data_IF_263326984224
#
_entry.id   IF_263326984224
#
_cell.length_a   1.000
_cell.length_b   1.000
_cell.length_c   1.000
_cell.angle_alpha   90.00
_cell.angle_beta   90.00
_cell.angle_gamma   90.00
#
_symmetry.space_group_name_H-M   'P 1'
#
loop_
_entity.id
_entity.type
_entity.pdbx_description
1 polymer ?
#
# COMPACT_ATOMS: atom_id res chain seq x y z
N UNK A 1 10.15 37.75 16.69
CA UNK A 1 10.37 37.35 16.33
C UNK A 1 10.31 36.59 16.27
N UNK A 2 10.07 36.33 16.73
CA UNK A 2 9.62 35.90 16.31
C UNK A 2 9.34 34.77 15.93
N UNK A 3 9.66 34.70 16.23
CA UNK A 3 9.07 34.37 15.59
C UNK A 3 9.24 33.84 15.44
N UNK A 4 9.13 33.53 15.65
CA UNK A 4 8.07 32.43 14.62
C UNK A 4 8.39 31.63 14.73
N UNK A 5 8.57 31.98 14.50
CA UNK A 5 7.97 31.17 14.11
C UNK A 5 8.36 30.23 14.13
N UNK A 6 8.33 30.37 14.14
CA UNK A 6 8.44 29.96 14.33
C UNK A 6 8.13 28.76 14.07
N UNK A 7 7.79 29.25 14.31
CA UNK A 7 7.17 28.62 14.05
C UNK A 7 7.19 27.53 13.84
N UNK A 8 6.71 28.41 13.44
CA UNK A 8 6.68 27.79 12.87
C UNK A 8 6.41 26.97 12.68
N UNK A 9 6.70 27.13 12.87
CA UNK A 9 6.87 25.87 12.64
C UNK A 9 6.33 25.14 12.66
N UNK A 10 6.72 25.68 12.85
CA UNK A 10 6.25 24.99 12.74
C UNK A 10 6.21 24.34 12.69
N UNK A 11 6.13 24.01 12.68
CA UNK A 11 5.95 23.29 12.75
C UNK A 11 5.98 22.12 12.64
N UNK A 12 5.56 21.85 12.81
CA UNK A 12 5.94 20.95 13.07
C UNK A 12 5.82 19.94 13.16
N UNK A 13 5.85 20.01 13.10
CA UNK A 13 5.87 18.89 13.34
C UNK A 13 5.57 18.62 13.41
N UNK A 14 5.12 18.88 13.28
CA UNK A 14 4.51 17.79 13.33
C UNK A 14 4.63 17.32 12.50
N UNK A 15 5.18 17.34 13.51
CA UNK A 15 5.91 16.53 13.43
C UNK A 15 5.54 15.56 13.02
N UNK A 16 5.37 15.57 13.83
CA UNK A 16 4.77 14.15 13.47
C UNK A 16 4.08 13.70 12.27
N UNK A 17 3.47 14.51 11.42
CA UNK A 17 2.97 14.56 10.51
C UNK A 17 4.19 14.01 9.54
N UNK A 18 3.98 12.87 8.51
CA UNK A 18 5.29 12.35 7.84
C UNK A 18 4.58 12.46 6.84
N UNK A 19 3.11 12.87 6.39
CA UNK A 19 2.43 12.31 5.52
C UNK A 19 1.58 13.88 5.12
N UNK A 20 1.32 14.96 4.14
CA UNK A 20 0.39 15.86 4.08
C UNK A 20 -0.57 15.00 3.88
N UNK A 21 -2.06 15.86 4.49
CA UNK A 21 -3.50 15.24 4.93
C UNK A 21 -4.17 15.04 3.43
N UNK A 22 -3.47 15.97 2.38
CA UNK A 22 -4.27 15.24 0.89
C UNK A 22 -3.58 14.21 0.16
N UNK A 23 -2.21 13.75 0.22
CA UNK A 23 -2.00 12.71 0.21
C UNK A 23 -2.61 11.51 0.66
N UNK A 24 -2.78 11.30 2.35
CA UNK A 24 -3.37 10.70 2.59
C UNK A 24 -5.00 10.16 2.07
N UNK A 25 -5.37 11.61 1.99
CA UNK A 25 -6.67 11.72 0.90
C UNK A 25 -7.14 10.72 -0.18
N UNK A 26 -5.99 11.34 -0.88
CA UNK A 26 -5.77 10.76 -2.23
C UNK A 26 -5.89 9.46 -2.35
N UNK A 27 -4.78 8.80 -1.46
CA UNK A 27 -4.83 7.10 -1.59
C UNK A 27 -6.37 6.63 -0.86
N UNK A 28 -6.98 7.41 0.11
CA UNK A 28 -8.18 6.73 0.20
C UNK A 28 -9.35 6.86 -0.25
N UNK A 29 -9.30 7.76 -1.59
CA UNK A 29 -9.90 7.63 -2.28
C UNK A 29 -9.41 6.70 -3.78
N UNK A 30 -8.14 6.46 -4.04
CA UNK A 30 -7.81 5.27 -4.70
C UNK A 30 -8.29 4.39 -4.54
N UNK A 31 -8.07 3.68 -2.84
CA UNK A 31 -8.68 2.36 -2.51
C UNK A 31 -9.60 2.11 -2.44
N UNK A 32 -10.83 3.20 -2.33
CA UNK A 32 -12.15 3.05 -2.64
C UNK A 32 -12.65 3.01 -4.24
N UNK A 33 -11.87 3.42 -4.76
CA UNK A 33 -12.51 3.44 -6.19
C UNK A 33 -11.88 1.75 -6.57
N UNK A 34 -10.46 1.58 -6.17
CA UNK A 34 -10.14 0.26 -6.83
C UNK A 34 -10.88 -0.71 -5.89
N UNK A 35 -11.35 -0.93 -5.05
CA UNK A 35 -12.28 -2.29 -4.13
C UNK A 35 -13.59 -2.09 -4.80
N UNK A 36 -14.41 -1.22 -5.06
CA UNK A 36 -15.21 -1.00 -5.50
C UNK A 36 -15.90 -1.04 -7.01
N UNK A 37 -14.54 -1.03 -7.93
CA UNK A 37 -14.72 -1.30 -9.41
C UNK A 37 -15.61 -2.11 -9.52
N UNK A 38 -16.76 -2.33 -10.60
CA UNK A 38 -17.68 -3.38 -10.71
C UNK A 38 -17.78 -3.21 -12.22
N UNK A 39 -16.63 -2.65 -12.93
CA UNK A 39 -17.42 -2.32 -14.56
C UNK A 39 -15.97 -3.47 -14.94
N UNK A 40 -16.23 -3.25 -16.63
CA UNK A 40 -15.46 -4.28 -17.04
C UNK A 40 -14.01 -3.50 -17.55
N UNK A 41 -14.06 -2.02 -17.28
CA UNK A 41 -12.86 -1.36 -17.49
C UNK A 41 -11.73 -1.32 -16.65
N UNK A 42 -10.51 -1.69 -17.27
CA UNK A 42 -9.60 -1.52 -16.80
C UNK A 42 -8.93 -0.32 -16.45
N UNK A 43 -8.01 -0.15 -15.21
CA UNK A 43 -7.81 1.30 -14.45
C UNK A 43 -6.81 1.30 -14.35
N UNK A 44 -5.16 1.29 -15.36
CA UNK A 44 -4.06 0.91 -14.39
C UNK A 44 -3.77 2.63 -13.85
N UNK A 45 -4.40 3.75 -14.22
CA UNK A 45 -3.85 4.58 -13.71
C UNK A 45 -4.07 4.52 -11.92
N UNK A 46 -5.23 3.81 -11.92
CA UNK A 46 -5.44 4.08 -10.29
C UNK A 46 -4.60 3.52 -9.72
N UNK A 47 -4.49 2.25 -10.38
CA UNK A 47 -3.45 1.13 -9.88
C UNK A 47 -2.03 1.75 -9.51
N UNK A 48 -1.57 2.37 -10.40
CA UNK A 48 -0.33 2.98 -10.61
C UNK A 48 -0.05 4.57 -9.54
N UNK A 49 -1.48 4.73 -9.76
CA UNK A 49 -1.29 6.36 -9.02
C UNK A 49 -0.74 5.69 -7.16
N UNK A 50 -2.04 4.72 -7.26
CA UNK A 50 -2.24 4.43 -5.62
C UNK A 50 -1.04 3.61 -5.28
N UNK A 51 -0.49 2.53 -5.47
CA UNK A 51 0.86 2.33 -5.56
C UNK A 51 2.50 3.30 -5.43
N UNK A 52 2.18 4.37 -6.69
CA UNK A 52 3.09 5.00 -5.82
C UNK A 52 3.29 6.25 -4.73
N UNK A 53 1.71 6.27 -4.60
CA UNK A 53 1.84 7.00 -3.47
C UNK A 53 2.02 6.27 -2.34
N UNK A 54 1.34 5.73 -2.27
CA UNK A 54 1.49 4.22 -1.16
C UNK A 54 2.89 3.94 -0.81
N UNK A 55 3.82 3.54 -1.86
CA UNK A 55 5.14 3.11 -1.68
C UNK A 55 6.24 4.22 -1.16
N UNK A 56 5.75 5.35 -1.56
CA UNK A 56 6.53 6.54 -1.67
C UNK A 56 6.27 6.58 -0.03
N UNK A 57 5.12 6.51 0.82
CA UNK A 57 4.86 6.65 2.41
C UNK A 57 5.79 5.50 3.06
N UNK A 58 5.11 4.34 2.25
CA UNK A 58 6.47 3.21 3.16
C UNK A 58 7.79 3.73 3.37
N UNK A 59 8.61 4.18 1.94
CA UNK A 59 9.79 4.02 1.89
C UNK A 59 10.23 5.58 2.90
N UNK A 60 9.16 6.58 2.73
CA UNK A 60 9.73 7.67 4.25
C UNK A 60 10.06 6.80 5.65
N UNK A 61 9.02 6.36 5.52
CA UNK A 61 8.94 5.71 6.89
C UNK A 61 10.16 4.80 7.15
N UNK A 62 10.57 4.10 6.23
CA UNK A 62 11.69 3.52 5.81
C UNK A 62 12.57 4.35 6.54
N UNK A 63 12.79 5.08 5.56
CA UNK A 63 14.31 6.04 5.54
C UNK A 63 14.30 6.69 7.35
N UNK A 64 13.28 6.89 7.89
CA UNK A 64 13.34 6.87 9.65
C UNK A 64 13.10 6.31 9.85
N UNK A 65 12.96 5.09 9.83
CA UNK A 65 13.74 3.89 10.74
C UNK A 65 12.14 3.66 11.56
N UNK A 66 10.85 4.11 11.01
CA UNK A 66 10.30 3.66 11.09
C UNK A 66 9.22 1.77 11.36
N UNK A 67 10.15 1.32 11.04
CA UNK A 67 9.28 0.07 10.55
C UNK A 67 7.85 -0.73 10.81
N UNK A 68 7.25 -0.41 12.28
CA UNK A 68 6.12 -0.43 12.30
C UNK A 68 5.06 0.33 11.24
N UNK A 69 5.51 1.18 11.42
CA UNK A 69 4.63 2.29 9.95
C UNK A 69 4.79 1.58 9.04
N UNK A 70 6.07 1.64 8.51
CA UNK A 70 6.83 0.78 6.78
C UNK A 70 5.31 -0.21 6.58
N UNK A 71 5.69 -0.94 7.43
CA UNK A 71 4.91 -2.59 7.28
C UNK A 71 3.55 -2.30 7.47
N UNK A 72 3.08 -1.06 8.06
CA UNK A 72 1.13 -0.84 7.77
C UNK A 72 1.15 -0.06 6.64
N UNK A 73 2.02 0.46 6.28
CA UNK A 73 1.53 0.94 4.87
C UNK A 73 1.80 0.02 3.65
N UNK A 74 2.64 -0.60 3.80
CA UNK A 74 2.65 -2.18 2.97
C UNK A 74 1.51 -2.77 2.74
N UNK A 75 1.47 -2.94 3.95
CA UNK A 75 0.04 -4.22 4.09
C UNK A 75 -0.99 -3.92 3.57
N UNK A 76 -1.38 -2.33 4.04
CA UNK A 76 -2.53 -1.64 2.93
C UNK A 76 -2.64 -1.82 1.89
N UNK A 77 -1.64 -1.45 1.11
CA UNK A 77 -1.91 -2.17 -0.22
C UNK A 77 -1.60 -3.13 -0.60
N UNK A 78 -1.10 -4.29 0.07
CA UNK A 78 -0.84 -5.48 -0.36
C UNK A 78 -2.84 -5.98 0.01
N UNK A 79 -3.39 -5.78 0.92
CA UNK A 79 -4.50 -6.35 1.67
C UNK A 79 -5.60 -5.64 0.22
N UNK A 80 -5.58 -4.49 0.18
CA UNK A 80 -6.27 -3.89 -0.66
C UNK A 80 -6.06 -4.62 -2.31
N UNK A 81 -5.34 -4.59 -3.00
CA UNK A 81 -5.24 -5.71 -4.29
C UNK A 81 -5.40 -6.88 -3.92
N UNK A 82 -5.13 -7.45 -2.62
CA UNK A 82 -5.25 -9.29 -2.43
C UNK A 82 -7.43 -9.32 -2.81
N UNK A 83 -7.72 -7.53 -2.12
CA UNK A 83 -9.30 -8.42 -1.54
C UNK A 83 -9.67 -7.97 -2.86
N UNK A 84 -8.76 -6.77 -3.71
CA UNK A 84 -9.81 -6.69 -5.33
C UNK A 84 -10.25 -8.18 -6.38
N UNK A 85 -8.78 -8.76 -5.90
CA UNK A 85 -8.47 -9.96 -6.47
C UNK A 85 -9.10 -11.32 -6.41
N UNK A 86 -9.74 -11.22 -5.04
CA UNK A 86 -10.48 -12.43 -4.93
C UNK A 86 -11.79 -12.00 -4.67
N UNK A 87 -12.62 -10.38 -4.90
CA UNK A 87 -13.59 -10.05 -4.99
C UNK A 87 -14.55 -10.90 -6.42
N UNK A 88 -15.11 -11.82 -5.90
CA UNK A 88 -15.98 -12.58 -6.36
C UNK A 88 -17.27 -11.79 -7.69
N UNK A 89 -17.23 -10.40 -7.13
CA UNK A 89 -18.35 -9.65 -7.66
C UNK A 89 -18.05 -8.66 -8.55
N UNK A 90 -16.53 -8.22 -8.39
CA UNK A 90 -15.98 -7.60 -9.66
C UNK A 90 -16.03 -8.58 -10.96
N UNK A 91 -15.48 -7.66 -12.04
CA UNK A 91 -15.17 -8.08 -13.31
C UNK A 91 -13.96 -8.79 -13.40
N UNK A 92 -13.94 -10.40 -14.16
CA UNK A 92 -12.39 -10.97 -14.03
C UNK A 92 -11.62 -10.15 -14.54
N UNK A 93 -11.47 -9.50 -15.66
CA UNK A 93 -10.73 -8.23 -15.82
C UNK A 93 -9.85 -7.52 -15.27
N UNK A 94 -10.79 -6.66 -14.09
CA UNK A 94 -10.44 -5.92 -13.39
C UNK A 94 -9.24 -6.99 -12.11
N UNK A 95 -10.22 -7.91 -11.55
CA UNK A 95 -9.62 -8.86 -10.39
C UNK A 95 -8.00 -8.97 -11.18
N UNK A 96 -8.17 -9.81 -12.58
CA UNK A 96 -6.51 -10.06 -13.26
C UNK A 96 -5.98 -9.06 -12.84
N UNK A 97 -6.03 -7.68 -13.63
CA UNK A 97 -5.19 -6.76 -13.55
C UNK A 97 -4.30 -6.00 -12.03
N UNK A 98 -5.76 -6.42 -11.03
CA UNK A 98 -5.58 -6.36 -9.44
C UNK A 98 -4.04 -7.44 -9.21
N UNK A 99 -3.83 -8.21 -9.86
CA UNK A 99 -3.14 -8.97 -9.61
C UNK A 99 -1.96 -9.35 -10.14
N UNK A 100 -1.91 -8.85 -11.07
CA UNK A 100 -0.72 -7.90 -12.08
C UNK A 100 0.01 -7.61 -11.38
N UNK A 101 -0.59 -6.33 -10.48
CA UNK A 101 0.17 -5.37 -9.74
C UNK A 101 0.41 -5.53 -7.96
N UNK A 102 -0.24 -6.66 -7.54
CA UNK A 102 -0.12 -7.31 -6.30
C UNK A 102 1.49 -7.42 -6.18
N UNK A 103 2.10 -7.66 -6.58
CA UNK A 103 3.55 -8.72 -6.58
C UNK A 103 4.23 -7.28 -6.34
N UNK A 104 3.80 -6.10 -6.51
CA UNK A 104 4.50 -4.54 -6.11
C UNK A 104 4.59 -4.43 -4.33
N UNK A 105 3.61 -4.62 -3.96
CA UNK A 105 3.74 -4.62 -2.47
C UNK A 105 3.98 -5.86 -1.78
N UNK A 106 3.36 -7.21 -2.72
CA UNK A 106 3.85 -8.65 -2.61
C UNK A 106 5.70 -8.11 -1.70
N UNK A 107 6.05 -7.58 -2.83
CA UNK A 107 7.93 -7.82 -2.85
C UNK A 107 8.09 -7.00 -2.14
N UNK A 108 7.83 -6.23 -1.70
CA UNK A 108 8.28 -4.73 -0.69
C UNK A 108 8.05 -5.68 0.52
N UNK A 109 6.84 -6.15 1.23
CA UNK A 109 6.71 -6.85 2.22
C UNK A 109 7.76 -7.95 2.50
N UNK A 110 7.92 -8.90 1.48
CA UNK A 110 9.02 -10.09 1.61
C UNK A 110 10.11 -9.82 2.05
N UNK A 111 10.89 -8.51 1.24
CA UNK A 111 12.07 -7.88 1.45
C UNK A 111 12.30 -7.47 3.00
N UNK A 112 11.21 -6.76 3.33
CA UNK A 112 11.05 -6.41 4.90
C UNK A 112 11.06 -7.05 5.44
N UNK A 113 10.16 -8.68 5.62
CA UNK A 113 10.18 -9.68 6.49
C UNK A 113 11.46 -10.60 6.73
N UNK A 114 12.01 -10.40 5.24
CA UNK A 114 13.54 -10.96 5.30
C UNK A 114 14.22 -10.53 5.97
N UNK A 115 14.52 -9.13 6.52
CA UNK A 115 15.51 -9.02 7.27
C UNK A 115 14.99 -8.71 8.83
N UNK A 116 13.89 -9.41 9.09
CA UNK A 116 13.55 -9.53 10.34
C UNK A 116 12.74 -10.97 10.71
N UNK A 117 13.92 -11.62 11.29
CA UNK A 117 13.61 -13.34 11.51
C UNK A 117 12.39 -13.53 12.26
N UNK A 118 12.25 -12.39 12.84
CA UNK A 118 10.97 -12.66 14.56
C UNK A 118 9.73 -12.87 13.38
N UNK A 119 9.62 -12.16 11.96
CA UNK A 119 9.11 -12.07 11.21
C UNK A 119 8.82 -13.21 10.19
N UNK A 120 8.86 -14.08 10.81
CA UNK A 120 9.46 -15.97 9.57
C UNK A 120 7.78 -16.03 9.17
N UNK A 121 6.84 -16.30 9.76
CA UNK A 121 5.46 -16.63 10.37
C UNK A 121 4.88 -15.85 9.30
N UNK A 122 5.23 -14.45 9.57
CA UNK A 122 4.50 -13.43 8.56
C UNK A 122 4.98 -14.03 7.08
N UNK A 123 6.05 -13.74 6.40
CA UNK A 123 6.86 -14.12 5.32
C UNK A 123 5.96 -15.30 4.78
N UNK A 124 6.09 -16.47 5.68
CA UNK A 124 5.77 -17.78 4.87
C UNK A 124 3.77 -17.44 5.10
N UNK A 125 3.04 -16.88 5.47
CA UNK A 125 1.85 -16.51 5.13
C UNK A 125 1.33 -15.95 3.87
N UNK A 126 2.36 -14.58 3.70
CA UNK A 126 2.25 -13.89 2.66
C UNK A 126 3.01 -14.59 1.08
N UNK A 127 3.65 -15.49 1.74
CA UNK A 127 4.07 -16.18 -0.06
C UNK A 127 3.55 -17.44 -0.11
N UNK A 128 2.73 -17.94 1.18
CA UNK A 128 1.62 -19.13 0.77
C UNK A 128 0.31 -18.09 0.17
N UNK A 129 -0.12 -17.15 0.17
CA UNK A 129 -1.33 -16.75 0.30
C UNK A 129 -1.05 -15.99 -1.46
N UNK A 130 0.18 -15.27 -1.48
CA UNK A 130 0.09 -14.60 -2.80
C UNK A 130 0.11 -15.86 -3.91
N UNK A 131 0.85 -17.37 -3.71
CA UNK A 131 0.68 -18.56 -4.41
C UNK A 131 -0.49 -18.64 -4.93
N UNK A 132 -1.42 -18.84 -3.91
CA UNK A 132 -3.15 -19.11 -4.02
C UNK A 132 -3.12 -18.03 -5.01
N UNK A 133 -3.10 -16.78 -4.59
CA UNK A 133 -4.23 -15.91 -5.84
C UNK A 133 -3.48 -15.73 -7.25
N UNK A 134 -2.08 -16.24 -7.43
CA UNK A 134 -1.42 -16.18 -8.85
C UNK A 134 -2.29 -17.70 -9.32
N UNK A 135 -2.64 -18.51 -8.58
CA UNK A 135 -2.94 -19.75 -9.06
C UNK A 135 -4.65 -19.86 -9.42
N UNK A 136 -5.26 -18.71 -8.10
CA UNK A 136 -6.57 -18.38 -8.70
C UNK A 136 -7.50 -17.80 -9.77
N UNK A 137 -6.51 -16.91 -10.05
CA UNK A 137 -6.67 -16.58 -11.55
C UNK A 137 -6.37 -16.99 -12.71
N UNK A 138 -5.10 -18.12 -13.02
CA UNK A 138 -4.65 -18.72 -13.92
C UNK A 138 -4.96 -20.09 -13.98
#
# INVERSE_FOLDING_TARGET
>A
VIRPQQFRSAQPPQGGSLVPVHEQQRLAQLELQIRSHRGNELHPEWLNEYLDLGLELACRAGERQLQPLQESWLTRLYNTLRDATFNSQAASCWRCQCLDYLYQPFFALQHLYRSQPERRNHLSAIVHEFSLASRYLN
#
